data_IF_878872902285
#
_entry.id   IF_878872902285
#
_cell.length_a   1.000
_cell.length_b   1.000
_cell.length_c   1.000
_cell.angle_alpha   90.00
_cell.angle_beta   90.00
_cell.angle_gamma   90.00
#
_symmetry.space_group_name_H-M   'P 1'
#
loop_
_entity.id
_entity.type
_entity.pdbx_description
1 polymer ?
#
# COMPACT_ATOMS: atom_id res chain seq x y z
N UNK A 1 -21.20 -16.73 22.39
CA UNK A 1 -21.08 -17.28 21.17
C UNK A 1 -22.04 -16.32 20.01
N UNK A 2 -21.80 -15.73 19.39
CA UNK A 2 -22.39 -14.83 18.44
C UNK A 2 -23.45 -15.70 17.87
N UNK A 3 -24.75 -15.17 17.52
CA UNK A 3 -25.64 -15.50 16.68
C UNK A 3 -25.84 -14.62 15.76
N UNK A 4 -25.72 -13.42 15.73
CA UNK A 4 -25.58 -12.47 14.44
C UNK A 4 -25.39 -11.39 15.01
N UNK A 5 -25.62 -10.69 13.88
CA UNK A 5 -25.54 -8.78 14.00
C UNK A 5 -26.57 -7.96 13.14
N UNK A 6 -26.33 -7.06 13.77
CA UNK A 6 -27.48 -5.50 13.28
C UNK A 6 -26.54 -4.82 12.66
N UNK A 7 -27.11 -4.68 11.77
CA UNK A 7 -26.54 -3.71 10.29
C UNK A 7 -27.60 -2.46 10.24
N UNK A 8 -26.85 -1.41 10.61
CA UNK A 8 -27.82 -0.52 10.06
C UNK A 8 -27.70 0.27 9.05
N UNK A 9 -28.44 0.64 8.08
CA UNK A 9 -28.65 0.92 6.13
C UNK A 9 -27.93 2.42 6.20
N UNK A 10 -27.03 2.26 5.66
CA UNK A 10 -26.43 3.49 5.03
C UNK A 10 -26.54 3.84 4.13
N UNK A 11 -26.63 5.56 4.15
CA UNK A 11 -26.50 5.83 2.49
C UNK A 11 -25.32 6.71 2.28
N UNK A 12 -25.03 7.32 1.50
CA UNK A 12 -23.66 8.19 0.95
C UNK A 12 -24.38 9.52 0.91
N UNK A 13 -23.49 10.34 1.71
CA UNK A 13 -23.94 11.58 2.15
C UNK A 13 -23.42 12.94 1.08
N UNK A 14 -22.44 12.75 1.51
CA UNK A 14 -21.28 13.24 0.38
C UNK A 14 -19.95 12.62 0.19
N UNK A 15 -18.72 13.18 -0.90
CA UNK A 15 -17.23 12.56 -1.24
C UNK A 15 -16.86 13.65 -1.07
N UNK A 16 -15.84 13.37 0.04
CA UNK A 16 -14.84 14.64 0.24
C UNK A 16 -13.41 13.60 -0.05
N UNK A 17 -12.56 14.29 -0.95
CA UNK A 17 -10.78 14.04 -1.06
C UNK A 17 -11.11 12.47 -1.36
N UNK A 18 -11.91 12.36 -2.07
CA UNK A 18 -12.21 10.89 -2.75
C UNK A 18 -12.69 9.59 -1.95
N UNK A 19 -13.03 9.80 -0.60
CA UNK A 19 -13.89 9.15 0.45
C UNK A 19 -15.03 9.90 0.26
N UNK A 20 -15.81 8.88 -0.01
CA UNK A 20 -17.43 8.73 0.56
C UNK A 20 -17.79 8.84 2.37
N UNK A 21 -18.72 9.62 2.48
CA UNK A 21 -18.98 9.92 3.78
C UNK A 21 -20.35 9.30 3.76
N UNK A 22 -20.76 8.45 4.59
CA UNK A 22 -21.78 7.91 4.94
C UNK A 22 -22.66 8.32 6.28
N UNK A 23 -23.97 8.43 5.93
CA UNK A 23 -24.86 8.67 7.24
C UNK A 23 -25.78 7.48 7.05
N UNK A 24 -26.60 7.17 8.11
CA UNK A 24 -27.87 5.88 8.53
C UNK A 24 -28.68 6.50 7.58
N UNK A 25 -29.40 5.75 6.73
CA UNK A 25 -30.61 5.63 6.17
C UNK A 25 -32.24 6.31 7.22
N UNK A 26 -32.14 6.00 7.95
CA UNK A 26 -33.19 6.15 9.09
C UNK A 26 -33.92 4.67 9.10
N UNK A 27 -34.07 3.92 8.58
CA UNK A 27 -34.31 2.60 8.47
C UNK A 27 -34.26 2.10 9.27
N UNK A 28 -35.18 0.86 9.73
CA UNK A 28 -34.49 -0.29 10.82
C UNK A 28 -33.46 -1.28 10.16
N UNK A 29 -32.35 -1.22 11.72
CA UNK A 29 -31.00 -2.30 11.41
C UNK A 29 -31.91 -3.44 10.95
N UNK A 30 -31.05 -4.19 10.12
CA UNK A 30 -31.13 -5.65 9.72
C UNK A 30 -30.36 -6.16 10.24
N UNK A 31 -31.19 -7.45 10.75
CA UNK A 31 -30.35 -8.51 11.25
C UNK A 31 -29.74 -9.65 10.46
N UNK A 32 -28.53 -10.10 10.43
CA UNK A 32 -27.82 -10.63 9.89
C UNK A 32 -27.31 -11.81 10.51
N UNK A 33 -27.97 -13.42 10.35
CA UNK A 33 -27.77 -14.21 11.31
C UNK A 33 -26.28 -14.21 10.91
N UNK A 34 -25.04 -14.86 11.63
CA UNK A 34 -23.89 -15.61 11.67
C UNK A 34 -23.49 -16.09 12.79
N UNK A 35 -22.72 -17.09 12.85
CA UNK A 35 -22.17 -17.94 13.77
C UNK A 35 -20.48 -17.66 13.81
N UNK A 36 -19.84 -16.92 12.73
CA UNK A 36 -18.89 -16.14 13.32
C UNK A 36 -18.81 -14.56 12.26
N UNK A 37 -18.15 -13.86 12.74
CA UNK A 37 -18.09 -12.31 12.33
C UNK A 37 -16.46 -12.01 12.45
N UNK A 38 -15.74 -11.78 11.16
CA UNK A 38 -14.57 -11.30 10.93
C UNK A 38 -14.49 -9.92 10.50
N UNK A 39 -13.69 -9.41 11.55
CA UNK A 39 -13.76 -7.66 10.95
C UNK A 39 -12.46 -7.44 10.10
N UNK A 40 -12.35 -7.05 9.01
CA UNK A 40 -11.72 -6.39 8.18
C UNK A 40 -11.62 -4.86 7.95
N UNK A 41 -12.23 -4.42 8.79
CA UNK A 41 -12.08 -2.68 8.43
C UNK A 41 -10.57 -1.73 8.78
N UNK A 42 -9.34 -2.12 8.54
CA UNK A 42 -8.29 -1.57 9.09
C UNK A 42 -7.57 -1.96 10.52
N UNK A 43 -6.70 -1.09 10.69
CA UNK A 43 -5.99 -0.91 11.76
C UNK A 43 -5.33 0.44 11.76
N UNK A 44 -5.37 0.48 13.04
CA UNK A 44 -5.36 2.22 13.89
C UNK A 44 -3.42 1.72 14.26
N UNK A 45 -3.02 2.87 14.40
CA UNK A 45 -1.37 2.93 15.23
C UNK A 45 -2.08 3.43 16.52
N UNK A 46 -1.46 2.89 17.89
CA UNK A 46 -1.24 2.45 18.78
C UNK A 46 0.08 3.40 18.83
N UNK A 47 -0.56 5.27 18.97
CA UNK A 47 0.61 5.89 19.38
C UNK A 47 0.81 6.56 20.59
N UNK A 48 0.02 6.11 21.66
CA UNK A 48 -0.31 6.76 23.07
C UNK A 48 1.02 6.61 23.82
N UNK A 49 1.54 5.24 23.00
CA UNK A 49 3.02 5.03 24.37
C UNK A 49 4.02 6.33 23.91
N UNK A 50 4.07 6.28 22.45
CA UNK A 50 5.17 7.05 22.02
C UNK A 50 5.19 8.43 22.21
N UNK A 51 4.08 8.90 22.28
CA UNK A 51 3.48 10.00 22.78
C UNK A 51 4.19 10.47 23.98
N UNK A 52 3.86 9.71 25.05
CA UNK A 52 4.47 9.73 26.54
C UNK A 52 5.38 9.94 26.46
N UNK A 53 6.36 9.33 25.46
CA UNK A 53 7.60 9.32 25.67
C UNK A 53 8.42 10.42 24.89
N UNK A 54 7.11 11.60 24.47
CA UNK A 54 7.91 12.84 23.97
C UNK A 54 8.02 12.63 22.39
N UNK A 55 7.89 11.34 21.76
CA UNK A 55 7.62 11.39 20.69
C UNK A 55 6.69 12.33 20.00
N UNK A 56 6.75 12.85 19.01
CA UNK A 56 5.80 14.10 17.86
C UNK A 56 4.73 13.11 17.70
N UNK A 57 3.75 13.28 17.73
CA UNK A 57 2.38 12.32 17.48
C UNK A 57 1.88 13.06 16.86
N UNK A 58 0.99 12.99 15.61
CA UNK A 58 -0.16 14.10 15.03
C UNK A 58 -0.97 13.03 14.14
N UNK A 59 -2.71 13.35 14.90
CA UNK A 59 -3.56 12.41 14.22
C UNK A 59 -3.52 10.60 14.09
N UNK A 60 -2.50 10.09 15.46
CA UNK A 60 -2.46 9.09 15.67
C UNK A 60 -1.11 8.91 14.96
N UNK A 61 -0.27 9.28 14.30
CA UNK A 61 0.92 9.03 13.19
C UNK A 61 1.93 9.85 14.01
N UNK A 62 3.46 9.34 13.90
CA UNK A 62 4.47 9.64 14.10
C UNK A 62 5.05 10.72 12.90
N UNK A 63 5.18 11.32 13.47
CA UNK A 63 6.02 12.68 13.16
C UNK A 63 7.05 12.86 12.77
N UNK A 64 7.66 13.09 11.36
CA UNK A 64 8.70 12.70 10.31
C UNK A 64 9.28 13.42 9.91
N UNK A 65 10.69 14.11 9.38
CA UNK A 65 10.74 14.94 8.48
C UNK A 65 10.93 13.79 6.89
N UNK A 66 11.00 14.58 6.11
CA UNK A 66 11.24 12.63 4.93
C UNK A 66 12.17 12.56 4.89
N UNK A 67 13.30 12.43 5.80
CA UNK A 67 14.62 11.30 6.17
C UNK A 67 13.71 10.51 6.55
N UNK A 68 13.00 10.36 7.34
CA UNK A 68 12.41 9.37 8.44
C UNK A 68 13.20 10.32 10.24
N UNK A 69 13.69 11.25 9.63
CA UNK A 69 14.34 11.56 11.04
C UNK A 69 13.53 12.69 12.02
N UNK A 70 13.87 12.56 13.34
CA UNK A 70 13.02 13.45 14.35
C UNK A 70 13.92 14.98 14.12
N UNK A 71 12.77 15.98 13.93
CA UNK A 71 13.98 17.45 13.96
C UNK A 71 14.56 17.81 15.03
N UNK A 72 13.85 17.28 16.66
CA UNK A 72 14.76 18.20 17.86
C UNK A 72 15.02 16.83 18.40
N UNK A 73 14.85 15.97 17.67
CA UNK A 73 15.71 14.28 19.06
C UNK A 73 17.27 13.75 17.73
N UNK A 74 18.23 14.01 17.66
CA UNK A 74 18.95 13.52 16.64
C UNK A 74 19.57 12.15 17.15
N UNK A 75 19.50 11.02 15.98
CA UNK A 75 19.63 9.66 15.87
C UNK A 75 18.50 8.80 16.48
N UNK A 76 17.47 9.57 16.18
CA UNK A 76 15.91 8.65 16.08
C UNK A 76 15.27 9.03 14.68
N UNK A 77 14.93 7.89 14.74
CA UNK A 77 14.42 7.52 13.14
C UNK A 77 12.95 6.69 12.99
N UNK A 78 12.31 6.92 12.36
CA UNK A 78 11.17 6.36 12.11
C UNK A 78 10.38 6.22 10.63
N UNK A 79 9.81 4.94 10.37
CA UNK A 79 9.63 4.85 8.52
C UNK A 79 8.37 3.86 8.71
N UNK A 80 7.94 3.74 7.74
CA UNK A 80 6.82 3.13 6.99
C UNK A 80 5.22 3.30 7.88
N UNK A 81 4.41 2.21 8.35
CA UNK A 81 2.44 2.68 8.36
C UNK A 81 2.55 3.24 9.86
N UNK A 82 3.90 3.61 10.96
CA UNK A 82 3.58 4.28 12.02
C UNK A 82 3.86 5.99 11.33
N UNK A 83 4.46 6.72 10.61
CA UNK A 83 4.53 7.77 10.31
C UNK A 83 3.74 7.86 8.84
N UNK A 84 3.36 6.92 7.91
CA UNK A 84 2.52 7.55 7.22
C UNK A 84 1.36 7.12 6.71
N UNK A 85 1.06 5.87 7.68
CA UNK A 85 -0.29 5.65 8.26
C UNK A 85 -0.62 3.83 7.40
N UNK A 86 -1.16 3.06 7.90
CA UNK A 86 -1.28 2.37 6.97
C UNK A 86 -1.99 2.06 5.67
N UNK A 87 -0.99 1.12 4.44
CA UNK A 87 -0.65 1.29 3.61
C UNK A 87 -0.30 -0.23 2.86
N UNK A 88 0.47 -0.17 1.49
CA UNK A 88 0.97 -1.56 1.21
C UNK A 88 1.97 -1.63 2.01
N UNK A 89 3.01 -2.87 2.14
CA UNK A 89 3.76 -3.34 2.17
C UNK A 89 5.04 -3.01 1.15
N UNK A 90 4.72 -2.40 0.13
CA UNK A 90 5.50 -1.77 -0.87
C UNK A 90 5.67 -0.11 -0.53
N UNK A 91 4.88 0.10 0.28
CA UNK A 91 5.24 1.35 0.57
C UNK A 91 5.79 1.37 1.68
N UNK A 92 6.09 0.15 2.92
CA UNK A 92 6.69 0.36 4.27
C UNK A 92 8.13 0.03 3.52
N UNK A 93 8.93 -0.74 2.92
CA UNK A 93 9.75 -1.18 2.12
C UNK A 93 10.20 0.04 1.30
N UNK A 94 9.62 0.99 0.79
CA UNK A 94 9.99 2.11 0.10
C UNK A 94 10.48 3.22 1.14
N UNK A 95 9.58 3.37 2.40
CA UNK A 95 9.78 4.11 3.47
C UNK A 95 11.67 3.84 4.20
N UNK A 96 11.20 2.19 4.50
CA UNK A 96 12.55 1.44 5.20
C UNK A 96 13.93 1.70 4.36
N UNK A 97 13.42 1.94 3.09
CA UNK A 97 14.87 2.30 2.29
C UNK A 97 15.74 3.46 2.57
N UNK A 98 14.39 4.60 2.58
CA UNK A 98 15.12 6.26 2.55
C UNK A 98 15.72 5.97 4.16
N UNK A 99 14.64 5.71 5.40
CA UNK A 99 15.34 5.78 6.69
C UNK A 99 16.63 4.87 7.03
N UNK A 100 16.98 3.59 6.68
CA UNK A 100 18.05 3.03 6.74
C UNK A 100 18.97 3.70 6.23
N UNK A 101 19.31 4.49 4.78
CA UNK A 101 20.33 5.15 3.94
C UNK A 101 20.41 6.44 4.97
N UNK A 102 19.34 7.18 5.60
CA UNK A 102 19.60 7.78 6.55
C UNK A 102 20.09 7.94 7.58
N UNK A 103 19.97 6.77 7.87
CA UNK A 103 20.49 6.28 9.47
C UNK A 103 22.06 6.19 9.23
N UNK A 104 22.49 5.40 7.93
CA UNK A 104 23.93 4.97 7.32
C UNK A 104 24.80 6.21 7.74
N UNK A 105 24.58 7.34 6.62
CA UNK A 105 24.66 8.83 6.78
C UNK A 105 24.52 9.48 8.23
N UNK A 106 23.99 9.25 8.98
CA UNK A 106 24.02 10.16 10.55
C UNK A 106 25.14 9.53 10.95
N UNK A 107 25.55 8.22 10.69
CA UNK A 107 26.48 7.20 11.40
C UNK A 107 27.86 7.65 10.88
N UNK A 108 27.93 8.08 9.53
CA UNK A 108 29.08 8.91 9.12
C UNK A 108 29.22 7.61 8.10
N UNK A 109 28.82 6.77 7.43
CA UNK A 109 28.74 6.13 6.62
C UNK A 109 27.99 6.23 5.01
N UNK A 110 28.35 6.12 3.94
CA UNK A 110 27.98 5.63 2.56
C UNK A 110 27.79 4.80 2.21
N UNK A 111 26.70 3.80 2.49
CA UNK A 111 26.79 2.57 1.64
C UNK A 111 25.86 3.06 0.93
N UNK A 112 25.71 2.53 -0.67
CA UNK A 112 24.89 2.09 -1.60
C UNK A 112 23.84 1.45 -1.40
N UNK A 113 22.35 1.54 -0.77
CA UNK A 113 21.48 0.37 -1.23
C UNK A 113 21.06 0.35 -2.46
N UNK A 114 21.84 -0.99 -3.19
CA UNK A 114 22.08 -1.60 -4.38
C UNK A 114 21.39 -2.83 -4.61
N UNK A 115 20.19 -3.11 -6.19
CA UNK A 115 19.05 -4.13 -5.91
C UNK A 115 20.18 -5.29 -6.47
N UNK A 116 21.50 -5.00 -6.66
CA UNK A 116 22.10 -5.88 -7.29
C UNK A 116 21.29 -6.38 -8.74
N UNK A 117 20.23 -5.49 -9.22
CA UNK A 117 19.60 -6.12 -10.41
C UNK A 117 19.79 -4.93 -11.82
N UNK A 118 20.30 -5.70 -12.45
CA UNK A 118 20.88 -4.92 -14.15
C UNK A 118 19.29 -5.07 -14.60
N UNK A 119 18.76 -3.33 -14.92
CA UNK A 119 17.56 -3.48 -15.67
C UNK A 119 18.11 -2.75 -16.97
N UNK A 120 17.89 -3.76 -18.27
CA UNK A 120 17.83 -3.08 -19.75
C UNK A 120 17.47 -1.97 -19.74
N UNK A 121 17.85 -1.33 -20.86
CA UNK A 121 17.78 -0.27 -21.23
C UNK A 121 16.23 -0.26 -22.38
N UNK A 122 15.76 0.92 -21.75
CA UNK A 122 14.41 0.76 -22.58
C UNK A 122 14.34 0.87 -24.31
N UNK A 123 13.28 -0.31 -24.99
CA UNK A 123 13.68 -0.19 -26.20
C UNK A 123 12.15 0.23 -26.46
N UNK A 124 11.80 1.05 -27.16
CA UNK A 124 10.27 1.55 -28.13
C UNK A 124 10.29 0.76 -29.44
N UNK A 125 11.50 0.00 -30.26
CA UNK A 125 11.73 -0.45 -31.53
C UNK A 125 10.54 -2.04 -31.17
N UNK A 126 10.30 -1.83 -32.15
CA UNK A 126 9.12 -3.01 -32.55
C UNK A 126 8.24 -3.65 -31.69
N UNK A 127 7.37 -2.06 -30.85
CA UNK A 127 6.05 -2.59 -29.87
C UNK A 127 5.38 -2.68 -31.23
N UNK A 128 5.06 -4.03 -31.56
CA UNK A 128 3.69 -3.82 -32.29
C UNK A 128 2.20 -4.20 -31.24
N UNK A 129 1.70 -2.69 -31.80
CA UNK A 129 0.00 -2.27 -31.37
C UNK A 129 -0.56 -3.45 -30.89
N UNK A 130 -1.48 -3.63 -29.51
CA UNK A 130 -1.72 -5.23 -29.68
C UNK A 130 -2.86 -5.12 -28.32
N UNK A 131 -3.96 -5.50 -28.30
CA UNK A 131 -5.02 -4.87 -27.42
C UNK A 131 -4.41 -5.78 -26.08
N UNK A 132 -5.44 -5.51 -24.94
CA UNK A 132 -4.78 -5.79 -23.46
C UNK A 132 -5.67 -7.23 -23.64
N UNK A 133 -4.97 -8.41 -22.63
CA UNK A 133 -5.41 -9.58 -22.43
C UNK A 133 -6.80 -9.34 -20.96
N UNK A 134 -7.74 -9.71 -21.34
CA UNK A 134 -8.91 -10.18 -20.50
C UNK A 134 -8.58 -11.11 -19.57
N UNK A 135 -8.63 -10.96 -18.26
CA UNK A 135 -8.27 -12.44 -17.18
C UNK A 135 -9.76 -12.69 -17.67
N UNK A 136 -10.10 -14.11 -17.12
CA UNK A 136 -11.29 -14.97 -16.65
C UNK A 136 -11.27 -15.05 -15.14
N UNK A 137 -12.20 -14.99 -14.83
CA UNK A 137 -12.41 -15.75 -13.59
C UNK A 137 -12.77 -16.88 -13.05
N UNK A 138 -12.78 -17.46 -12.63
CA UNK A 138 -13.41 -19.27 -12.18
C UNK A 138 -14.96 -18.97 -11.91
N UNK A 139 -15.69 -19.31 -12.30
CA UNK A 139 -17.24 -19.63 -12.02
C UNK A 139 -17.45 -18.65 -10.64
N UNK A 140 -18.27 -18.30 -10.08
CA UNK A 140 -18.62 -17.67 -8.38
C UNK A 140 -19.30 -19.36 -7.64
N UNK A 141 -20.24 -20.16 -8.30
CA UNK A 141 -20.51 -21.00 -7.58
C UNK A 141 -19.05 -22.41 -7.50
N UNK A 142 -18.07 -22.09 -8.45
CA UNK A 142 -17.21 -23.13 -8.11
C UNK A 142 -16.22 -22.91 -6.88
N UNK A 143 -15.74 -21.16 -7.35
CA UNK A 143 -14.79 -20.88 -6.33
C UNK A 143 -15.16 -20.25 -4.71
N UNK A 144 -16.73 -20.65 -4.20
CA UNK A 144 -16.99 -20.73 -3.29
C UNK A 144 -16.98 -22.22 -2.51
N UNK A 145 -16.40 -23.20 -3.66
CA UNK A 145 -16.23 -24.31 -2.84
C UNK A 145 -14.63 -24.73 -2.11
N UNK A 146 -13.97 -24.30 -2.58
CA UNK A 146 -12.58 -24.01 -2.72
C UNK A 146 -11.81 -22.89 -2.23
N UNK A 147 -9.97 -23.38 -1.88
CA UNK A 147 -9.60 -21.96 -2.23
C UNK A 147 -8.12 -21.82 -2.55
N UNK A 148 -8.68 -22.54 -4.59
CA UNK A 148 -7.81 -22.46 -5.48
C UNK A 148 -7.97 -20.68 -6.13
N UNK A 149 -6.64 -20.78 -6.79
CA UNK A 149 -7.01 -19.34 -8.04
C UNK A 149 -8.37 -19.00 -8.31
N UNK A 150 -9.20 -18.04 -8.07
CA UNK A 150 -9.70 -16.69 -8.06
C UNK A 150 -9.80 -16.89 -10.36
N UNK A 151 -8.66 -16.44 -10.50
CA UNK A 151 -8.34 -15.51 -11.70
C UNK A 151 -8.06 -16.96 -12.42
N UNK A 152 -8.29 -17.06 -13.92
CA UNK A 152 -7.19 -18.06 -14.90
C UNK A 152 -6.20 -17.26 -14.76
N UNK A 153 -5.43 -18.17 -15.40
CA UNK A 153 -3.46 -17.55 -15.01
C UNK A 153 -3.86 -17.33 -16.88
N UNK A 154 -2.67 -16.75 -17.17
CA UNK A 154 -2.68 -16.35 -18.70
C UNK A 154 -1.60 -17.41 -19.39
N UNK A 155 -1.98 -18.03 -20.39
CA UNK A 155 -1.44 -18.34 -21.44
C UNK A 155 0.29 -17.96 -21.50
N UNK A 156 0.95 -18.41 -21.81
CA UNK A 156 2.50 -17.71 -22.38
C UNK A 156 2.16 -17.07 -23.36
N UNK A 157 1.10 -17.18 -24.54
CA UNK A 157 1.26 -15.93 -25.37
C UNK A 157 0.79 -14.91 -25.05
N UNK A 158 -0.18 -14.86 -23.95
CA UNK A 158 -0.70 -13.89 -23.28
C UNK A 158 -0.05 -13.31 -22.34
N UNK A 159 1.12 -14.04 -21.54
CA UNK A 159 1.81 -13.14 -21.05
C UNK A 159 2.71 -12.35 -21.65
N UNK A 160 3.59 -12.95 -22.52
CA UNK A 160 4.44 -12.05 -23.65
C UNK A 160 3.78 -11.01 -24.18
N UNK A 161 2.42 -11.08 -24.91
CA UNK A 161 1.46 -10.21 -25.25
C UNK A 161 1.38 -9.26 -24.52
N UNK A 162 1.11 -9.41 -22.95
CA UNK A 162 0.65 -8.36 -22.01
C UNK A 162 2.26 -7.39 -21.78
N UNK A 163 3.26 -7.87 -22.07
CA UNK A 163 4.54 -7.67 -21.44
C UNK A 163 5.21 -7.13 -22.51
N UNK A 164 4.75 -7.13 -23.65
CA UNK A 164 5.27 -6.74 -24.85
C UNK A 164 4.59 -5.29 -25.05
N UNK A 165 3.29 -5.13 -24.13
CA UNK A 165 2.82 -3.43 -24.48
C UNK A 165 3.46 -2.77 -23.06
N UNK A 166 4.35 -3.22 -22.47
CA UNK A 166 4.95 -2.64 -21.87
C UNK A 166 6.12 -1.33 -22.44
N UNK A 167 5.76 -0.29 -22.08
CA UNK A 167 6.44 0.90 -22.58
C UNK A 167 7.68 1.30 -21.72
N UNK A 168 7.75 1.00 -20.67
CA UNK A 168 9.17 1.16 -19.67
C UNK A 168 9.47 2.24 -19.35
N UNK A 169 7.46 2.99 -18.78
CA UNK A 169 7.70 4.61 -18.30
C UNK A 169 8.43 4.61 -17.37
N UNK A 170 8.73 3.69 -16.29
CA UNK A 170 10.16 3.83 -15.09
C UNK A 170 11.34 4.40 -15.63
N UNK A 171 11.93 3.85 -17.22
CA UNK A 171 12.73 4.74 -18.19
C UNK A 171 12.64 6.25 -17.85
N UNK A 172 11.45 6.34 -18.35
CA UNK A 172 11.33 7.66 -18.89
C UNK A 172 10.74 9.04 -17.82
N UNK A 173 10.87 8.32 -16.10
CA UNK A 173 11.11 9.35 -15.17
C UNK A 173 9.89 9.17 -14.70
N UNK A 174 8.79 8.50 -14.94
CA UNK A 174 7.28 7.67 -14.41
C UNK A 174 7.19 6.81 -13.63
N UNK A 175 6.78 7.00 -11.99
CA UNK A 175 6.93 6.36 -11.34
C UNK A 175 8.68 5.71 -11.05
N UNK A 176 9.66 6.70 -11.66
CA UNK A 176 11.23 6.29 -11.05
C UNK A 176 10.57 6.05 -9.42
N UNK A 177 11.49 4.85 -9.21
CA UNK A 177 11.84 4.55 -7.82
C UNK A 177 12.79 5.52 -7.76
N UNK A 178 12.46 6.64 -6.30
CA UNK A 178 13.75 7.60 -5.41
C UNK A 178 13.92 6.58 -4.39
N UNK A 179 14.70 5.37 -4.65
CA UNK A 179 14.97 5.14 -3.44
C UNK A 179 16.55 5.03 -3.02
N UNK A 180 16.60 4.94 -1.68
CA UNK A 180 18.27 5.69 -1.21
C UNK A 180 17.43 6.76 -0.58
N UNK A 181 18.67 7.82 -0.08
CA UNK A 181 18.61 8.79 0.76
C UNK A 181 18.31 10.28 0.24
N UNK A 182 17.43 10.73 0.88
CA UNK A 182 16.52 11.61 1.17
C UNK A 182 18.09 13.16 0.47
N UNK A 183 17.82 13.95 -0.20
CA UNK A 183 18.61 14.78 -0.67
C UNK A 183 18.36 16.12 0.56
N UNK A 184 17.26 16.31 1.25
CA UNK A 184 16.89 16.73 1.71
C UNK A 184 17.34 16.39 3.17
N UNK A 185 18.41 16.99 3.92
CA UNK A 185 19.39 16.92 5.29
C UNK A 185 18.88 18.48 5.49
#
# INVERSE_FOLDING_TARGET
KIHGIYATPQMISAIKDGRASVKPTGEPDVYIPCDILIKAIGQDIESGHFEKAGIPVSRGKIVTLKSGAFENMPGVFAGGDCSSGPASVIKAIAAAKVVAANIDEYLGYHHEITSGVEIPEASLKDKTPCGRVNLTERDACERVCDFNAVENCMTEKEAKQEAGRCLRCDHFGYGIFKGGRSTLW
#
